data_IF_665999806890
#
_entry.id   IF_665999806890
#
_cell.length_a   1.000
_cell.length_b   1.000
_cell.length_c   1.000
_cell.angle_alpha   90.00
_cell.angle_beta   90.00
_cell.angle_gamma   90.00
#
_symmetry.space_group_name_H-M   'P 1'
#
loop_
_entity.id
_entity.type
_entity.pdbx_description
1 polymer ?
#
# COMPACT_ATOMS: atom_id res chain seq x y z
N UNK A 1 -3.81 31.79 3.39
CA UNK A 1 -4.17 30.50 2.53
C UNK A 1 -3.31 29.74 2.84
N UNK A 2 -4.11 28.08 2.30
CA UNK A 2 -2.80 26.78 2.10
C UNK A 2 -1.93 27.21 1.48
N UNK A 3 -0.26 27.12 1.77
CA UNK A 3 0.42 27.55 1.05
C UNK A 3 1.53 26.65 1.10
N UNK A 4 2.62 25.90 -0.15
CA UNK A 4 3.73 24.83 0.28
C UNK A 4 4.34 25.42 1.81
N UNK A 5 4.88 26.48 1.11
CA UNK A 5 5.74 27.31 2.44
C UNK A 5 5.20 26.88 4.24
N UNK A 6 3.71 27.24 4.25
CA UNK A 6 3.02 26.86 5.52
C UNK A 6 2.97 25.57 5.66
N UNK A 7 2.94 24.46 4.90
CA UNK A 7 3.04 22.99 5.16
C UNK A 7 4.09 22.76 5.58
N UNK A 8 5.01 23.06 4.68
CA UNK A 8 6.24 22.97 5.03
C UNK A 8 6.55 22.60 6.06
N UNK A 9 6.42 24.00 6.81
CA UNK A 9 6.78 24.09 8.09
C UNK A 9 6.22 23.50 9.03
N UNK A 10 4.71 23.71 9.09
CA UNK A 10 3.90 22.31 9.88
C UNK A 10 4.72 20.83 9.51
N UNK A 11 4.68 20.37 8.89
CA UNK A 11 5.30 19.02 8.32
C UNK A 11 6.82 19.24 8.26
N UNK A 12 7.77 19.89 8.89
CA UNK A 12 9.35 20.26 9.53
C UNK A 12 9.71 18.76 9.43
N UNK A 13 9.32 18.00 10.75
CA UNK A 13 9.69 16.48 11.17
C UNK A 13 9.59 16.22 10.17
N UNK A 14 8.63 15.64 9.34
CA UNK A 14 8.65 14.54 7.89
C UNK A 14 9.84 15.02 7.41
N UNK A 15 10.41 16.23 7.14
CA UNK A 15 11.17 16.54 6.29
C UNK A 15 12.76 16.78 7.19
N UNK A 16 12.88 16.36 8.25
CA UNK A 16 13.74 16.33 8.90
C UNK A 16 14.85 15.08 8.79
N UNK A 17 15.78 14.78 8.39
CA UNK A 17 16.05 12.54 8.70
C UNK A 17 16.58 12.76 10.04
N UNK A 18 17.04 14.12 10.98
CA UNK A 18 16.92 13.65 12.18
C UNK A 18 16.26 13.28 13.17
N UNK A 19 14.83 13.21 12.70
CA UNK A 19 13.65 12.98 13.22
C UNK A 19 13.42 11.32 13.28
N UNK A 20 12.99 10.38 14.40
CA UNK A 20 13.03 9.62 14.34
C UNK A 20 12.26 8.74 13.23
N UNK A 21 12.47 7.71 12.69
CA UNK A 21 11.34 7.10 11.66
C UNK A 21 10.16 7.09 11.76
N UNK A 22 9.42 6.75 13.17
CA UNK A 22 8.02 6.63 13.84
C UNK A 22 7.32 8.39 13.64
N UNK A 23 8.40 9.24 14.11
CA UNK A 23 7.70 10.45 13.72
C UNK A 23 7.11 11.08 12.64
N UNK A 24 8.27 10.48 11.57
CA UNK A 24 8.45 10.96 10.53
C UNK A 24 7.00 10.16 9.79
N UNK A 25 6.60 8.69 9.60
CA UNK A 25 5.69 8.12 9.76
C UNK A 25 3.95 8.74 9.84
N UNK A 26 4.13 8.82 11.21
CA UNK A 26 3.20 9.92 11.83
C UNK A 26 2.50 10.74 11.34
N UNK A 27 3.70 11.78 10.62
CA UNK A 27 3.11 13.15 9.99
C UNK A 27 3.03 12.69 8.81
N UNK A 28 3.45 11.64 8.31
CA UNK A 28 2.81 11.25 6.60
C UNK A 28 1.36 10.79 6.58
N UNK A 29 1.41 10.25 7.69
CA UNK A 29 -0.61 9.99 8.09
C UNK A 29 -1.44 11.03 8.37
N UNK A 30 -0.53 12.04 8.94
CA UNK A 30 -1.17 13.40 9.50
C UNK A 30 -1.93 14.09 8.10
N UNK A 31 -0.30 14.44 7.44
CA UNK A 31 -0.61 14.53 6.18
C UNK A 31 -2.14 14.12 5.12
N UNK A 32 -1.49 12.71 4.96
CA UNK A 32 -2.39 12.12 4.67
C UNK A 32 -4.67 12.53 4.96
N UNK A 33 -4.59 12.74 6.07
CA UNK A 33 -5.52 12.63 6.99
C UNK A 33 -6.59 14.34 6.08
N UNK A 34 -5.33 15.20 5.70
CA UNK A 34 -6.25 16.50 5.92
C UNK A 34 -5.61 17.25 4.67
N UNK A 35 -4.06 16.83 4.07
CA UNK A 35 -4.02 17.15 3.13
C UNK A 35 -3.55 16.42 1.23
N UNK A 36 -3.46 15.42 2.05
CA UNK A 36 -3.36 14.45 0.68
C UNK A 36 -3.82 14.81 -0.95
N UNK A 37 -5.39 15.36 -0.95
CA UNK A 37 -5.46 15.76 -1.82
C UNK A 37 -5.75 17.39 -2.64
N UNK A 38 -4.48 18.15 -1.64
CA UNK A 38 -3.98 19.08 -2.21
C UNK A 38 -2.62 19.38 -2.53
N UNK A 39 -2.20 20.34 -3.45
CA UNK A 39 -1.28 20.64 -4.20
C UNK A 39 -0.26 20.33 -3.14
N UNK A 40 -0.06 21.38 -2.21
CA UNK A 40 0.40 22.18 -1.55
C UNK A 40 0.78 20.92 -0.28
N UNK A 41 0.21 19.75 -0.42
CA UNK A 41 0.09 18.58 0.71
C UNK A 41 1.22 17.37 -0.57
N UNK A 42 0.88 17.65 -1.30
CA UNK A 42 1.80 16.34 -2.49
C UNK A 42 3.43 17.01 -2.64
N UNK A 43 3.21 18.29 -2.40
CA UNK A 43 4.36 19.08 -2.99
C UNK A 43 5.41 18.90 -1.22
N UNK A 44 4.74 18.59 -0.41
CA UNK A 44 5.72 18.17 1.15
C UNK A 44 6.27 16.96 0.71
N UNK A 45 5.01 16.08 -0.17
CA UNK A 45 5.60 14.65 0.14
C UNK A 45 6.34 14.53 -0.67
N UNK A 46 6.84 15.17 -2.30
CA UNK A 46 7.50 14.99 -3.07
C UNK A 46 9.22 15.62 -2.58
N UNK A 47 9.23 16.80 -1.93
CA UNK A 47 10.36 17.18 -1.25
C UNK A 47 10.62 15.68 0.04
N UNK A 48 9.69 15.33 0.88
CA UNK A 48 9.66 14.40 1.32
C UNK A 48 10.75 12.64 1.04
N UNK A 49 10.23 12.36 -0.34
CA UNK A 49 11.00 11.53 -0.86
C UNK A 49 12.65 11.61 -0.82
N UNK A 50 13.47 12.94 -1.02
CA UNK A 50 14.18 13.61 -1.58
C UNK A 50 15.13 13.56 -0.21
N UNK A 51 14.53 14.14 0.93
CA UNK A 51 15.41 14.15 2.41
C UNK A 51 15.51 12.92 3.43
N UNK A 52 14.41 12.12 3.05
CA UNK A 52 14.91 10.77 3.73
C UNK A 52 15.69 9.74 3.31
N UNK A 53 16.21 9.24 4.72
CA UNK A 53 17.45 8.22 4.37
C UNK A 53 16.73 6.76 4.82
N UNK A 54 15.47 6.30 5.03
CA UNK A 54 15.38 5.34 4.96
C UNK A 54 14.19 5.11 3.56
N UNK A 55 14.44 3.91 2.93
CA UNK A 55 13.58 3.08 1.97
C UNK A 55 12.47 2.69 2.44
N UNK A 56 11.96 2.88 3.76
CA UNK A 56 10.63 2.04 3.99
C UNK A 56 10.13 3.52 3.86
N UNK A 57 10.36 4.75 4.39
CA UNK A 57 9.60 6.01 4.56
C UNK A 57 9.46 6.86 2.90
N UNK A 58 10.34 6.21 2.08
CA UNK A 58 10.60 6.35 0.42
C UNK A 58 9.28 5.99 -0.08
N UNK A 59 9.04 4.51 0.60
CA UNK A 59 8.32 3.52 -0.22
C UNK A 59 6.72 4.54 -0.21
N UNK A 60 6.64 4.50 1.43
CA UNK A 60 5.50 4.77 1.83
C UNK A 60 4.88 6.67 1.45
N UNK A 61 5.87 7.34 1.54
CA UNK A 61 5.30 8.95 0.82
C UNK A 61 5.13 9.22 -0.65
N UNK A 62 5.62 7.57 -1.02
CA UNK A 62 5.18 7.51 -2.86
C UNK A 62 4.30 6.66 -2.79
N UNK A 63 3.81 5.96 -2.34
CA UNK A 63 2.26 5.50 -1.86
C UNK A 63 1.33 6.42 -2.05
N UNK A 64 1.64 7.32 -1.01
CA UNK A 64 0.45 8.28 -0.51
C UNK A 64 0.46 9.32 -2.13
N UNK A 65 1.49 9.77 -2.05
CA UNK A 65 1.53 10.67 -3.91
C UNK A 65 0.77 9.58 -4.58
N UNK A 66 0.51 8.74 -5.38
CA UNK A 66 -0.39 7.88 -5.83
C UNK A 66 -1.73 8.09 -5.28
N UNK A 67 -1.98 7.90 -3.73
CA UNK A 67 -3.29 7.89 -3.60
C UNK A 67 -4.40 9.36 -3.93
N UNK A 68 -3.60 10.55 -3.69
CA UNK A 68 -3.61 12.01 -3.52
C UNK A 68 -4.17 12.01 -5.11
N UNK A 69 -4.19 11.27 -5.92
CA UNK A 69 -4.86 11.52 -7.69
C UNK A 69 -3.91 12.82 -8.31
N UNK A 70 -3.04 13.21 -7.68
CA UNK A 70 -2.74 14.58 -8.08
C UNK A 70 -1.61 14.64 -9.36
N UNK A 71 -2.56 15.16 -10.53
CA UNK A 71 -1.69 15.48 -12.00
C UNK A 71 -0.28 15.98 -11.52
N UNK A 72 -0.02 17.06 -10.72
CA UNK A 72 1.07 17.61 -10.98
C UNK A 72 2.08 16.57 -10.28
N UNK A 73 1.83 15.67 -9.65
CA UNK A 73 3.13 15.29 -9.02
C UNK A 73 3.73 13.84 -10.18
N UNK A 74 3.00 13.80 -11.32
CA UNK A 74 3.50 12.97 -12.00
C UNK A 74 5.22 13.08 -12.72
N UNK A 75 5.56 14.35 -12.67
CA UNK A 75 7.04 14.66 -13.18
C UNK A 75 8.04 13.70 -12.16
N UNK A 76 7.63 13.85 -11.08
CA UNK A 76 8.63 13.54 -9.73
C UNK A 76 8.35 12.79 -9.63
N UNK A 77 7.62 11.59 -9.73
CA UNK A 77 7.02 10.73 -9.67
C UNK A 77 7.82 9.57 -10.95
N UNK A 78 7.93 10.22 -12.37
CA UNK A 78 8.60 9.71 -13.15
C UNK A 78 10.17 10.13 -13.10
N UNK A 79 10.81 10.89 -12.10
CA UNK A 79 12.15 11.05 -12.09
C UNK A 79 12.37 10.21 -10.94
N UNK A 80 11.94 9.71 -10.05
CA UNK A 80 11.84 8.46 -9.11
C UNK A 80 12.02 7.17 -9.88
N UNK A 81 11.01 7.04 -11.06
CA UNK A 81 10.85 5.91 -11.59
C UNK A 81 12.26 5.69 -13.08
N UNK A 82 12.36 6.86 -12.92
CA UNK A 82 14.06 6.92 -13.86
C UNK A 82 15.19 6.68 -13.10
N UNK A 83 15.14 6.62 -11.63
CA UNK A 83 15.99 6.53 -10.97
C UNK A 83 17.15 7.69 -10.42
N UNK A 84 15.98 9.33 -11.10
CA UNK A 84 16.84 10.26 -11.04
C UNK A 84 16.14 11.23 -10.06
N UNK A 85 16.87 11.92 -9.13
CA UNK A 85 16.46 12.79 -7.74
C UNK A 85 15.49 13.96 -8.21
N UNK A 86 14.45 13.72 -7.65
CA UNK A 86 12.94 15.00 -8.04
C UNK A 86 13.64 16.20 -7.97
N UNK A 87 14.06 16.82 -6.78
CA UNK A 87 14.77 17.94 -6.94
C UNK A 87 13.45 19.32 -6.95
N UNK A 88 12.53 18.59 -5.94
CA UNK A 88 11.34 19.46 -5.90
C UNK A 88 11.13 21.18 -5.19
N UNK A 89 11.05 21.81 -6.04
CA UNK A 89 11.28 23.44 -5.48
C UNK A 89 10.37 24.19 -6.44
N UNK A 90 9.05 24.41 -5.17
CA UNK A 90 7.62 25.29 -6.01
C UNK A 90 7.67 25.95 -7.22
N UNK A 91 9.05 27.10 -6.98
CA UNK A 91 9.25 27.77 -7.83
C UNK A 91 9.71 27.41 -9.21
N UNK A 92 10.30 26.15 -8.97
CA UNK A 92 11.31 25.30 -10.34
C UNK A 92 12.33 26.08 -10.48
N UNK A 93 12.96 26.30 -9.54
CA UNK A 93 14.46 27.04 -9.64
C UNK A 93 15.05 25.48 -9.11
N UNK A 94 15.42 25.07 -9.64
CA UNK A 94 16.87 24.01 -9.51
C UNK A 94 17.37 24.60 -8.19
N UNK A 95 16.85 23.76 -6.72
CA UNK A 95 17.74 23.71 -5.71
C UNK A 95 19.55 23.42 -6.50
N UNK A 96 20.40 24.33 -6.06
CA UNK A 96 21.72 24.40 -6.85
C UNK A 96 22.30 23.23 -6.78
N UNK A 97 21.93 22.29 -7.39
CA UNK A 97 21.95 20.68 -6.82
C UNK A 97 23.64 20.91 -6.16
N UNK A 98 23.44 20.96 -4.80
CA UNK A 98 24.73 20.60 -3.86
C UNK A 98 25.74 20.03 -4.98
N UNK A 99 26.92 20.14 -5.57
CA UNK A 99 28.02 19.22 -6.61
C UNK A 99 28.26 18.33 -5.62
N UNK A 100 28.07 18.04 -4.32
CA UNK A 100 28.44 17.30 -3.90
C UNK A 100 27.96 15.71 -3.04
N UNK A 101 26.88 15.34 -3.60
CA UNK A 101 25.61 14.53 -3.18
C UNK A 101 25.82 13.20 -3.95
N UNK A 102 25.95 12.43 -2.71
CA UNK A 102 26.09 10.55 -3.02
C UNK A 102 24.79 10.12 -3.02
N UNK A 103 24.03 10.16 -3.96
CA UNK A 103 22.76 9.79 -4.27
C UNK A 103 22.59 8.39 -4.54
N UNK A 104 22.82 7.42 -3.96
CA UNK A 104 23.01 6.21 -4.48
C UNK A 104 21.75 5.65 -5.42
N UNK A 105 20.79 6.36 -5.56
CA UNK A 105 19.72 5.67 -6.33
C UNK A 105 18.97 5.59 -5.60
N UNK A 106 17.44 5.60 -6.09
CA UNK A 106 16.27 4.94 -5.40
C UNK A 106 15.98 3.47 -5.59
N UNK A 107 15.80 2.20 -4.64
CA UNK A 107 16.25 0.64 -4.48
C UNK A 107 14.57 0.33 -5.14
N UNK A 108 14.77 -0.44 -5.38
CA UNK A 108 13.75 -1.47 -6.68
C UNK A 108 11.90 -1.13 -5.43
N UNK A 109 12.22 -1.23 -4.40
CA UNK A 109 10.77 -1.41 -3.67
C UNK A 109 10.16 0.60 -3.89
N UNK A 110 11.04 1.64 -3.92
CA UNK A 110 10.42 2.92 -3.73
C UNK A 110 10.44 3.05 -5.79
N UNK A 111 10.92 2.91 -6.12
CA UNK A 111 10.60 2.81 -7.91
C UNK A 111 9.52 1.81 -8.71
N UNK A 112 9.24 0.84 -7.67
CA UNK A 112 8.32 0.51 -8.52
C UNK A 112 6.77 0.83 -7.71
N UNK A 113 6.94 1.50 -6.61
CA UNK A 113 5.88 2.31 -6.19
C UNK A 113 5.80 3.47 -6.96
N UNK A 114 6.52 3.75 -7.25
CA UNK A 114 6.65 5.14 -8.70
C UNK A 114 5.31 4.65 -9.01
N UNK A 115 6.06 3.53 -9.75
CA UNK A 115 5.27 2.82 -11.43
C UNK A 115 3.84 2.54 -10.93
N UNK A 116 3.56 2.09 -9.53
CA UNK A 116 2.22 1.99 -9.35
C UNK A 116 1.46 3.55 -9.19
N UNK A 117 2.45 4.54 -8.33
CA UNK A 117 1.32 6.10 -8.13
C UNK A 117 1.31 6.39 -9.31
N UNK A 118 2.05 6.23 -10.39
CA UNK A 118 1.42 6.78 -11.55
C UNK A 118 0.24 6.14 -12.32
N UNK A 119 0.19 4.77 -12.46
CA UNK A 119 -1.26 4.15 -12.91
C UNK A 119 -2.50 4.46 -11.61
N UNK A 120 -2.23 4.68 -10.13
CA UNK A 120 -3.52 5.25 -9.57
C UNK A 120 -3.88 6.33 -9.78
N UNK A 121 -2.80 7.45 -10.16
CA UNK A 121 -3.25 8.91 -10.66
C UNK A 121 -3.58 8.93 -12.10
N UNK A 122 -3.38 7.65 -12.68
CA UNK A 122 -4.14 7.59 -13.84
C UNK A 122 -3.93 8.93 -15.52
N UNK A 123 -2.53 9.51 -15.22
CA UNK A 123 -2.08 10.92 -16.17
C UNK A 123 -1.92 9.89 -17.17
N UNK A 124 -2.07 10.52 -18.58
CA UNK A 124 -1.25 9.90 -19.74
C UNK A 124 -0.82 10.61 -19.80
N UNK A 125 -0.20 11.26 -19.07
CA UNK A 125 1.66 12.14 -19.19
C UNK A 125 2.62 11.15 -18.39
N UNK A 126 2.07 10.12 -17.73
CA UNK A 126 2.85 8.85 -17.39
C UNK A 126 3.51 7.58 -18.76
N UNK A 127 2.27 7.87 -19.73
CA UNK A 127 2.42 6.66 -20.44
C UNK A 127 3.90 6.68 -21.19
N UNK A 128 4.03 7.59 -21.60
CA UNK A 128 5.85 7.56 -22.54
C UNK A 128 6.71 6.59 -21.68
N UNK A 129 6.68 7.18 -20.37
CA UNK A 129 7.89 6.65 -19.18
C UNK A 129 7.24 5.21 -18.92
N UNK A 130 6.16 4.75 -18.59
CA UNK A 130 5.58 3.47 -18.35
C UNK A 130 5.61 2.38 -19.64
N UNK A 131 5.67 2.79 -20.68
CA UNK A 131 5.85 1.75 -21.60
C UNK A 131 7.37 2.06 -22.01
N UNK A 132 8.87 2.81 -21.87
CA UNK A 132 9.84 2.70 -21.46
C UNK A 132 10.42 1.45 -20.68
N UNK A 133 10.04 1.75 -19.70
CA UNK A 133 10.38 0.58 -18.38
C UNK A 133 9.55 -0.25 -18.62
N UNK A 134 8.34 -1.23 -19.15
CA UNK A 134 8.13 -2.10 -19.00
C UNK A 134 8.58 -3.00 -20.06
N UNK A 135 9.88 -2.21 -20.67
CA UNK A 135 10.72 -2.93 -21.49
C UNK A 135 11.56 -3.86 -20.96
N UNK A 136 12.04 -4.88 -21.01
CA UNK A 136 13.27 -5.73 -20.40
C UNK A 136 14.67 -4.96 -21.21
N UNK A 137 14.88 -4.50 -22.09
CA UNK A 137 15.99 -3.54 -22.65
C UNK A 137 16.30 -1.91 -21.72
N UNK A 138 15.65 -1.83 -21.24
CA UNK A 138 14.97 -0.63 -20.68
C UNK A 138 15.49 -0.66 -19.18
N UNK A 139 15.13 -1.87 -18.79
CA UNK A 139 14.59 -1.97 -17.18
C UNK A 139 15.10 -3.20 -16.75
N UNK A 140 16.43 -3.68 -16.17
CA UNK A 140 16.10 -5.17 -15.43
C UNK A 140 15.90 -5.94 -14.19
N UNK A 141 15.12 -4.90 -13.34
CA UNK A 141 14.23 -5.34 -12.35
C UNK A 141 13.21 -5.92 -12.94
N UNK A 142 12.39 -6.83 -12.83
CA UNK A 142 11.12 -7.36 -13.18
C UNK A 142 10.04 -6.95 -12.05
N UNK A 143 10.02 -6.30 -11.02
CA UNK A 143 8.77 -6.06 -10.24
C UNK A 143 9.02 -4.52 -10.65
N UNK A 144 9.78 -3.95 -11.34
CA UNK A 144 9.68 -2.50 -12.12
C UNK A 144 8.44 -2.85 -13.48
N UNK A 145 9.26 -3.34 -13.95
CA UNK A 145 8.76 -3.85 -15.46
C UNK A 145 7.30 -4.09 -14.91
N UNK A 146 7.06 -5.18 -14.03
CA UNK A 146 5.53 -5.48 -13.95
C UNK A 146 4.65 -4.62 -13.40
N UNK A 147 4.98 -3.72 -12.39
CA UNK A 147 4.25 -2.53 -12.52
C UNK A 147 4.25 -1.88 -13.26
N UNK A 148 4.99 -1.05 -14.26
CA UNK A 148 4.64 -0.34 -15.31
C UNK A 148 3.68 -0.68 -16.17
N UNK A 149 3.34 -2.45 -16.44
CA UNK A 149 2.65 -3.07 -16.93
C UNK A 149 1.30 -3.49 -16.00
N UNK A 150 1.09 -3.47 -15.14
CA UNK A 150 0.03 -2.96 -14.19
C UNK A 150 -0.66 -1.60 -14.68
N UNK A 151 0.06 -0.82 -14.24
CA UNK A 151 -0.25 0.66 -14.14
C UNK A 151 -0.53 1.22 -15.91
N UNK A 152 0.19 0.87 -16.34
CA UNK A 152 -0.29 0.82 -17.85
C UNK A 152 -1.82 0.32 -18.10
N UNK A 153 -1.96 -1.38 -17.85
CA UNK A 153 -3.15 -1.59 -17.61
C UNK A 153 -4.44 -0.87 -17.13
N UNK A 154 -4.54 -0.26 -15.91
CA UNK A 154 -5.06 0.52 -15.49
C UNK A 154 -5.31 1.86 -16.09
N UNK A 155 -4.48 2.72 -16.43
CA UNK A 155 -4.89 3.57 -17.25
C UNK A 155 -5.31 3.48 -18.39
N UNK A 156 -5.46 2.46 -19.46
CA UNK A 156 -6.54 2.03 -20.71
C UNK A 156 -7.44 1.56 -20.43
N UNK A 157 -7.84 1.18 -19.32
CA UNK A 157 -9.10 0.77 -18.89
C UNK A 157 -9.66 1.70 -18.10
N UNK A 158 -9.28 2.65 -17.89
CA UNK A 158 -9.67 3.99 -17.28
C UNK A 158 -10.61 4.97 -18.16
N UNK A 159 -9.44 5.31 -19.37
CA UNK A 159 -9.49 5.78 -20.56
C UNK A 159 -10.63 4.89 -21.72
N UNK A 160 -10.54 3.46 -21.83
CA UNK A 160 -11.38 3.20 -22.44
C UNK A 160 -12.98 2.47 -21.53
N UNK A 161 -13.03 2.36 -20.19
CA UNK A 161 -14.47 1.84 -19.55
C UNK A 161 -14.85 3.52 -18.48
N UNK A 162 -14.06 4.22 -18.17
CA UNK A 162 -14.31 5.30 -17.40
C UNK A 162 -13.87 5.42 -16.00
N UNK A 163 -13.60 6.03 -15.50
CA UNK A 163 -13.15 5.78 -13.92
C UNK A 163 -14.17 4.88 -13.07
N UNK A 164 -15.78 4.57 -13.43
CA UNK A 164 -16.63 3.90 -12.65
C UNK A 164 -16.24 2.40 -13.09
N UNK A 165 -15.72 2.38 -13.87
CA UNK A 165 -15.47 0.75 -14.10
C UNK A 165 -13.94 0.46 -13.24
N UNK A 166 -13.18 1.61 -12.84
CA UNK A 166 -12.09 1.30 -11.97
C UNK A 166 -12.37 1.12 -10.09
N UNK A 167 -13.71 1.93 -10.20
CA UNK A 167 -14.43 1.61 -8.56
C UNK A 167 -13.97 0.33 -8.14
N UNK A 168 -14.16 0.09 -6.83
CA UNK A 168 -14.41 -1.24 -6.16
C UNK A 168 -15.97 -1.10 -5.78
N UNK A 169 -16.65 -2.11 -5.56
CA UNK A 169 -17.99 -2.37 -5.81
C UNK A 169 -18.75 -1.61 -4.07
N UNK A 170 -20.10 -1.21 -4.35
CA UNK A 170 -20.66 -0.26 -3.20
C UNK A 170 -20.01 -0.61 -2.21
N UNK A 171 -20.08 -1.75 -1.75
CA UNK A 171 -19.92 -2.49 -0.10
C UNK A 171 -18.43 -2.93 0.54
N UNK A 172 -18.02 -2.64 -0.77
CA UNK A 172 -16.47 -2.70 -0.41
C UNK A 172 -15.91 -2.23 0.71
N UNK A 173 -14.95 -2.41 1.53
CA UNK A 173 -14.86 -1.57 3.03
C UNK A 173 -13.36 -0.92 2.67
N UNK A 174 -12.72 -1.18 1.87
CA UNK A 174 -11.63 -0.82 1.33
C UNK A 174 -11.26 0.53 0.18
N UNK A 175 -11.06 1.75 0.62
CA UNK A 175 -11.33 2.70 0.17
C UNK A 175 -9.67 2.90 -0.83
N UNK A 176 -8.26 2.43 -1.02
CA UNK A 176 -7.73 2.22 -1.57
C UNK A 176 -7.39 2.42 -3.16
N UNK A 177 -6.87 2.82 -3.83
CA UNK A 177 -7.13 2.64 -5.07
C UNK A 177 -5.81 1.72 -5.34
N UNK A 178 -6.72 0.58 -6.01
CA UNK A 178 -5.55 -0.74 -6.26
C UNK A 178 -5.25 -0.21 -7.61
N UNK A 179 -4.05 -1.40 -7.69
CA UNK A 179 -3.29 -1.12 -9.27
C UNK A 179 -4.31 -1.62 -10.17
N UNK A 180 -4.83 -2.86 -9.77
CA UNK A 180 -6.15 -3.33 -10.51
C UNK A 180 -7.85 -3.49 -10.17
N UNK A 181 -8.43 -3.26 -10.87
CA UNK A 181 -9.88 -3.43 -10.34
C UNK A 181 -10.64 -4.89 -10.12
N UNK A 182 -10.90 -4.95 -8.99
CA UNK A 182 -11.63 -6.40 -9.17
C UNK A 182 -12.60 -7.33 -9.97
N UNK A 183 -12.80 -8.39 -10.02
CA UNK A 183 -13.63 -8.78 -11.67
C UNK A 183 -14.77 -8.25 -10.94
N UNK A 184 -15.25 -7.94 -12.69
CA UNK A 184 -16.36 -7.38 -12.85
C UNK A 184 -16.90 -7.42 -14.15
N UNK A 185 -18.00 -7.40 -14.59
CA UNK A 185 -18.60 -7.26 -16.05
C UNK A 185 -18.13 -6.08 -16.83
N UNK A 186 -17.87 -5.17 -16.22
CA UNK A 186 -17.50 -3.83 -16.73
C UNK A 186 -15.63 -3.62 -16.65
N UNK A 187 -15.13 -4.66 -15.70
CA UNK A 187 -13.62 -4.83 -16.19
C UNK A 187 -12.66 -5.63 -16.75
N UNK A 188 -13.77 -6.51 -17.43
CA UNK A 188 -13.36 -7.93 -18.40
C UNK A 188 -13.59 -7.40 -19.87
N UNK A 189 -12.69 -7.97 -20.90
CA UNK A 189 -12.69 -7.50 -21.98
C UNK A 189 -14.01 -8.48 -22.92
N UNK A 190 -14.28 -8.30 -23.89
CA UNK A 190 -15.01 -9.32 -24.42
C UNK A 190 -14.42 -10.42 -24.93
N UNK A 191 -13.18 -10.11 -25.16
CA UNK A 191 -12.38 -11.63 -25.55
C UNK A 191 -12.63 -12.64 -24.22
N UNK A 192 -12.53 -12.06 -23.32
CA UNK A 192 -12.03 -12.71 -21.83
C UNK A 192 -13.51 -13.16 -21.53
N UNK A 193 -14.75 -12.47 -21.62
CA UNK A 193 -15.75 -12.81 -21.33
C UNK A 193 -16.23 -14.11 -22.52
N UNK A 194 -15.70 -13.77 -23.79
CA UNK A 194 -16.39 -15.11 -24.38
C UNK A 194 -15.76 -16.29 -24.54
N UNK A 195 -13.62 -16.38 -23.77
CA UNK A 195 -13.21 -17.40 -23.00
C UNK A 195 -14.05 -18.01 -22.38
N UNK A 196 -14.45 -17.10 -21.23
CA UNK A 196 -15.12 -18.11 -19.98
C UNK A 196 -17.18 -17.63 -20.33
N UNK A 197 -17.72 -18.55 -21.61
CA UNK A 197 -18.64 -18.27 -21.74
C UNK A 197 -19.86 -17.82 -21.22
N UNK A 198 -18.95 -16.30 -21.38
CA UNK A 198 -20.02 -15.19 -20.54
C UNK A 198 -20.19 -14.91 -18.46
N UNK A 199 -19.31 -16.00 -17.73
CA UNK A 199 -18.98 -16.11 -16.54
C UNK A 199 -17.83 -15.12 -16.19
N UNK A 200 -18.31 -14.36 -15.21
CA UNK A 200 -17.48 -13.08 -13.86
C UNK A 200 -17.26 -14.43 -12.98
N UNK A 201 -15.62 -14.49 -12.75
CA UNK A 201 -15.42 -15.23 -11.62
C UNK A 201 -15.86 -14.32 -10.25
N UNK A 202 -16.60 -15.07 -9.14
CA UNK A 202 -16.84 -14.07 -8.33
C UNK A 202 -16.91 -15.33 -7.00
N UNK A 203 -16.79 -16.11 -7.31
CA UNK A 203 -16.47 -17.24 -6.09
C UNK A 203 -15.30 -17.41 -5.59
N UNK A 204 -14.48 -18.19 -4.38
CA UNK A 204 -13.38 -18.34 -4.35
C UNK A 204 -12.85 -19.70 -4.87
N UNK A 205 -13.72 -20.79 -5.32
CA UNK A 205 -13.51 -21.49 -6.01
C UNK A 205 -12.84 -21.26 -7.48
N UNK A 206 -13.72 -20.28 -8.09
CA UNK A 206 -13.66 -19.70 -9.23
C UNK A 206 -12.14 -18.86 -9.55
N UNK A 207 -11.75 -18.26 -8.24
CA UNK A 207 -11.20 -17.12 -8.24
C UNK A 207 -9.87 -18.20 -7.73
N UNK A 208 -9.49 -18.95 -7.35
CA UNK A 208 -8.30 -19.71 -6.87
C UNK A 208 -7.59 -20.48 -7.46
N UNK A 209 -8.11 -20.80 -8.98
CA UNK A 209 -6.93 -21.39 -9.98
C UNK A 209 -6.45 -20.15 -10.62
N UNK A 210 -7.32 -19.18 -10.77
CA UNK A 210 -6.90 -17.88 -11.68
C UNK A 210 -5.40 -17.21 -10.60
N UNK A 211 -5.71 -17.02 -9.74
CA UNK A 211 -4.70 -16.53 -8.69
C UNK A 211 -3.46 -17.55 -8.06
N UNK A 212 -4.04 -18.91 -8.19
CA UNK A 212 -2.30 -20.02 -7.93
C UNK A 212 -1.63 -20.27 -9.57
N UNK A 213 -2.45 -19.45 -10.65
CA UNK A 213 -1.88 -19.74 -12.07
C UNK A 213 -0.53 -19.04 -11.78
N UNK A 214 0.49 -20.10 -12.43
CA UNK A 214 2.01 -19.59 -12.34
C UNK A 214 2.51 -20.45 -13.91
N UNK A 215 1.62 -21.23 -14.37
CA UNK A 215 2.02 -21.86 -15.39
C UNK A 215 1.96 -20.78 -16.62
N UNK A 216 1.48 -19.95 -16.78
CA UNK A 216 1.48 -18.34 -17.59
C UNK A 216 -0.12 -18.53 -18.35
N UNK A 217 -1.22 -19.97 -17.92
CA UNK A 217 -2.45 -19.99 -18.38
C UNK A 217 -3.59 -18.59 -17.88
N UNK A 218 -2.73 -17.82 -16.85
CA UNK A 218 -3.44 -16.73 -16.43
C UNK A 218 -2.46 -15.47 -16.72
N UNK A 219 -2.61 -14.28 -16.80
CA UNK A 219 -1.86 -12.95 -16.53
C UNK A 219 -2.05 -12.51 -15.43
N UNK A 220 -0.65 -11.73 -15.24
CA UNK A 220 -0.66 -10.96 -14.35
C UNK A 220 -1.52 -10.22 -13.65
N UNK A 221 -2.21 -9.61 -14.22
CA UNK A 221 -3.70 -8.77 -14.28
C UNK A 221 -4.76 -9.56 -14.41
N UNK A 222 -4.93 -11.10 -14.32
CA UNK A 222 -6.18 -11.61 -14.30
C UNK A 222 -5.92 -11.91 -12.88
N UNK A 223 -4.75 -12.50 -12.65
CA UNK A 223 -3.85 -12.55 -11.47
C UNK A 223 -4.20 -11.63 -10.09
N UNK A 224 -4.04 -10.60 -10.30
CA UNK A 224 -4.44 -9.12 -9.46
C UNK A 224 -5.79 -9.11 -9.31
N UNK A 225 -6.33 -8.91 -10.35
CA UNK A 225 -7.83 -9.16 -9.98
C UNK A 225 -8.49 -9.55 -9.63
N UNK A 226 -7.69 -11.48 -9.56
CA UNK A 226 -8.22 -12.62 -8.56
C UNK A 226 -8.21 -12.35 -7.25
N UNK A 227 -6.94 -11.57 -6.95
CA UNK A 227 -6.36 -10.88 -5.40
C UNK A 227 -7.83 -10.22 -5.17
N UNK A 228 -7.56 -8.95 -5.55
CA UNK A 228 -8.71 -8.06 -4.96
C UNK A 228 -9.86 -8.80 -4.84
N UNK A 229 -10.45 -9.41 -5.87
CA UNK A 229 -11.97 -10.10 -5.88
C UNK A 229 -11.78 -11.22 -4.40
N UNK A 230 -10.74 -11.58 -4.42
CA UNK A 230 -10.94 -12.30 -3.22
C UNK A 230 -10.36 -11.86 -1.56
N UNK A 231 -9.51 -10.70 -1.51
CA UNK A 231 -9.68 -9.77 -0.69
C UNK A 231 -10.93 -8.89 -0.23
N UNK A 232 -11.89 -8.67 -1.22
CA UNK A 232 -13.41 -8.32 -1.18
C UNK A 232 -14.33 -9.12 -0.81
N UNK A 233 -14.04 -10.46 -0.65
CA UNK A 233 -14.80 -11.33 -0.61
C UNK A 233 -14.50 -11.53 1.20
N UNK A 234 -13.34 -11.44 1.46
CA UNK A 234 -13.17 -11.76 3.17
C UNK A 234 -13.27 -13.08 3.95
N UNK A 235 -13.58 -14.16 3.32
CA UNK A 235 -13.91 -15.26 4.28
C UNK A 235 -12.68 -16.01 4.28
N UNK A 236 -12.60 -17.28 4.74
CA UNK A 236 -11.56 -17.74 5.57
C UNK A 236 -10.97 -18.43 4.36
N UNK A 237 -11.90 -19.03 3.57
CA UNK A 237 -11.20 -19.73 2.19
C UNK A 237 -10.67 -18.52 1.15
N UNK A 238 -10.91 -17.34 1.42
CA UNK A 238 -10.79 -16.56 0.20
C UNK A 238 -8.73 -16.33 1.50
N UNK A 239 -9.24 -15.97 2.42
CA UNK A 239 -7.80 -15.61 3.29
C UNK A 239 -6.87 -16.70 2.88
N UNK A 240 -7.40 -17.99 3.01
CA UNK A 240 -6.24 -19.63 2.74
C UNK A 240 -6.20 -19.60 1.37
N UNK A 241 -7.10 -18.98 0.31
CA UNK A 241 -6.22 -19.05 -1.42
C UNK A 241 -4.94 -17.99 -1.61
N UNK A 242 -5.38 -16.73 -0.87
CA UNK A 242 -4.39 -15.63 -0.37
C UNK A 242 -2.84 -16.15 0.05
N UNK A 243 -3.02 -16.62 0.93
CA UNK A 243 -2.49 -17.18 1.88
C UNK A 243 -1.24 -18.06 1.25
N UNK A 244 -2.10 -19.29 0.30
CA UNK A 244 -1.49 -20.08 -0.51
C UNK A 244 -0.69 -19.48 -1.54
N UNK A 245 -1.13 -18.41 -2.14
CA UNK A 245 -0.12 -17.71 -3.26
C UNK A 245 1.04 -17.15 -2.60
N UNK A 246 0.68 -16.59 -1.26
CA UNK A 246 2.05 -16.33 -1.06
C UNK A 246 3.28 -17.36 -0.95
N UNK A 247 2.75 -18.63 -0.40
CA UNK A 247 3.93 -19.65 -0.40
C UNK A 247 4.06 -20.30 -1.65
N UNK A 248 3.11 -20.25 -2.58
CA UNK A 248 3.02 -21.30 -3.77
C UNK A 248 3.75 -20.79 -5.09
N UNK A 249 3.71 -19.19 -4.94
CA UNK A 249 4.30 -18.42 -6.11
C UNK A 249 5.67 -18.47 -6.19
N UNK A 250 6.12 -18.96 -7.24
CA UNK A 250 7.21 -18.84 -7.72
C UNK A 250 7.71 -18.10 -9.01
N UNK A 251 7.16 -17.15 -9.42
CA UNK A 251 6.98 -16.53 -10.58
C UNK A 251 7.16 -15.19 -10.44
N UNK A 252 6.57 -14.16 -9.31
CA UNK A 252 6.61 -12.68 -9.38
C UNK A 252 7.09 -12.33 -7.70
N UNK A 253 8.07 -11.63 -7.69
CA UNK A 253 8.24 -11.24 -6.11
C UNK A 253 6.90 -10.13 -5.87
N UNK A 254 6.98 -9.63 -6.76
CA UNK A 254 5.82 -8.08 -6.68
C UNK A 254 4.44 -8.74 -6.23
N UNK A 255 3.80 -9.44 -7.32
CA UNK A 255 2.97 -10.45 -7.18
C UNK A 255 2.85 -10.72 -5.44
N UNK A 256 3.99 -11.10 -5.30
CA UNK A 256 4.09 -12.12 -3.77
C UNK A 256 3.71 -10.70 -2.60
N UNK A 257 4.60 -9.83 -2.35
CA UNK A 257 4.77 -8.23 -2.37
C UNK A 257 2.84 -7.92 -2.21
N UNK A 258 2.38 -7.91 -3.48
CA UNK A 258 0.81 -7.47 -3.23
C UNK A 258 -0.12 -8.27 -2.28
N UNK A 259 0.03 -10.05 -2.18
CA UNK A 259 -0.39 -10.99 -1.37
C UNK A 259 -0.64 -10.61 -0.02
N UNK A 260 0.67 -10.35 0.27
CA UNK A 260 1.07 -9.66 1.89
C UNK A 260 0.20 -8.81 2.15
N UNK A 261 0.21 -7.36 1.17
CA UNK A 261 -0.54 -6.20 1.20
C UNK A 261 -2.04 -7.26 1.92
N UNK A 262 -2.65 -7.06 0.72
CA UNK A 262 -3.94 -7.22 0.81
C UNK A 262 -4.42 -8.48 1.83
N UNK A 263 -2.92 -9.47 2.68
CA UNK A 263 -3.73 -10.17 3.27
C UNK A 263 -3.55 -8.94 4.77
N UNK A 264 -2.77 -8.24 4.83
CA UNK A 264 -2.72 -6.58 5.72
C UNK A 264 -3.58 -6.20 5.60
N UNK A 265 -4.57 -5.83 4.83
CA UNK A 265 -5.73 -5.09 4.94
C UNK A 265 -7.39 -5.77 5.31
N UNK A 266 -7.38 -6.98 5.33
CA UNK A 266 -8.13 -8.39 5.30
C UNK A 266 -7.67 -8.49 7.13
N UNK A 267 -6.65 -7.81 7.71
CA UNK A 267 -6.44 -8.07 8.93
C UNK A 267 -6.82 -9.54 9.84
N UNK A 268 -6.81 -10.50 9.36
CA UNK A 268 -7.10 -11.69 9.76
C UNK A 268 -6.17 -12.71 10.27
N UNK A 269 -5.83 -13.03 11.84
CA UNK A 269 -4.68 -14.10 12.11
C UNK A 269 -4.67 -15.33 11.65
N UNK A 270 -5.49 -15.64 10.77
CA UNK A 270 -5.54 -17.07 9.44
C UNK A 270 -4.60 -16.48 9.08
N UNK A 271 -4.41 -15.81 8.26
CA UNK A 271 -2.77 -15.11 7.50
C UNK A 271 -1.90 -15.44 8.06
N UNK A 272 -1.45 -15.04 9.59
CA UNK A 272 -0.18 -15.13 10.17
C UNK A 272 1.09 -16.21 9.70
N UNK A 273 0.16 -17.44 9.97
CA UNK A 273 1.62 -18.68 9.39
C UNK A 273 2.20 -18.45 7.81
N UNK A 274 1.62 -17.36 6.83
CA UNK A 274 1.75 -17.56 5.87
C UNK A 274 2.44 -16.28 5.66
N UNK A 275 2.53 -14.90 6.78
CA UNK A 275 3.17 -13.85 6.43
C UNK A 275 4.55 -14.14 7.55
N UNK A 276 4.41 -14.82 8.68
CA UNK A 276 5.64 -15.13 9.40
C UNK A 276 6.28 -16.03 8.47
N UNK A 277 6.09 -16.75 7.73
CA UNK A 277 7.09 -17.86 6.84
C UNK A 277 7.79 -17.00 5.13
N UNK A 278 6.94 -16.32 5.24
CA UNK A 278 7.76 -15.08 4.10
C UNK A 278 8.81 -14.19 4.75
N UNK A 279 8.22 -13.70 5.73
CA UNK A 279 8.92 -12.67 6.79
C UNK A 279 10.86 -13.72 7.23
N UNK A 280 10.28 -14.52 7.32
CA UNK A 280 11.54 -15.38 8.12
C UNK A 280 12.20 -16.01 6.85
N UNK A 281 12.01 -16.27 5.52
CA UNK A 281 12.57 -16.75 4.37
C UNK A 281 13.87 -15.67 4.16
N UNK A 282 14.96 -16.15 4.31
CA UNK A 282 16.21 -15.34 3.62
C UNK A 282 16.68 -15.16 2.48
N UNK A 283 15.74 -16.57 1.41
CA UNK A 283 15.40 -16.22 0.10
C UNK A 283 14.79 -15.67 -0.41
N UNK A 284 13.80 -15.10 0.30
CA UNK A 284 13.26 -13.79 -0.27
C UNK A 284 12.79 -13.08 -0.15
N UNK A 285 12.80 -12.44 -1.56
CA UNK A 285 13.00 -10.83 -2.11
C UNK A 285 12.22 -10.00 -0.63
N UNK A 286 13.51 -9.10 -0.50
CA UNK A 286 13.06 -8.35 0.98
C UNK A 286 11.66 -7.52 0.09
N UNK A 287 11.15 -6.81 -0.71
CA UNK A 287 10.04 -6.61 -0.69
C UNK A 287 9.10 -7.45 -0.26
N UNK A 288 8.63 -8.57 -0.03
CA UNK A 288 8.03 -9.44 -0.02
C UNK A 288 7.89 -9.83 1.41
N UNK A 289 9.25 -9.41 1.80
CA UNK A 289 9.23 -9.50 3.55
C UNK A 289 9.07 -8.18 4.47
N UNK A 290 9.21 -7.43 3.86
CA UNK A 290 8.99 -5.79 4.91
C UNK A 290 6.92 -6.18 4.31
N UNK A 291 6.70 -6.65 3.37
CA UNK A 291 5.25 -6.57 3.61
C UNK A 291 4.99 -7.37 4.53
N UNK A 292 5.49 -8.66 4.51
CA UNK A 292 4.75 -9.24 5.41
C UNK A 292 4.58 -8.88 6.63
N UNK A 293 5.88 -8.09 6.84
CA UNK A 293 6.52 -7.36 8.21
C UNK A 293 4.94 -6.43 8.35
N UNK A 294 4.97 -5.71 7.73
CA UNK A 294 3.49 -4.77 7.88
C UNK A 294 1.97 -5.31 8.04
N UNK A 295 1.93 -6.15 7.40
CA UNK A 295 0.74 -7.07 7.38
C UNK A 295 0.51 -7.59 8.92
N UNK A 296 1.88 -8.22 9.16
CA UNK A 296 2.06 -8.54 10.87
C UNK A 296 1.41 -7.51 11.88
N UNK A 297 1.62 -6.11 11.78
CA UNK A 297 2.02 -5.16 12.24
C UNK A 297 0.33 -4.53 12.13
N UNK A 298 -0.38 -4.67 11.21
CA UNK A 298 -2.12 -4.55 10.56
C UNK A 298 -2.99 -5.57 11.62
N UNK A 299 -1.98 -6.85 11.46
CA UNK A 299 -3.32 -7.20 12.28
C UNK A 299 -3.25 -7.34 13.54
N UNK A 300 -1.86 -7.05 14.52
CA UNK A 300 -2.07 -6.45 15.59
C UNK A 300 -2.14 -7.60 16.89
N UNK A 301 -1.68 -8.84 16.39
CA UNK A 301 -1.55 -9.85 17.49
C UNK A 301 -0.49 -10.00 18.12
N UNK A 302 -0.44 -10.33 19.54
CA UNK A 302 0.59 -10.22 20.30
C UNK A 302 1.18 -11.46 19.88
N UNK A 303 0.51 -12.66 19.52
CA UNK A 303 1.49 -13.75 18.91
C UNK A 303 2.70 -13.22 18.11
N UNK A 304 2.70 -12.44 17.00
CA UNK A 304 3.45 -12.09 16.30
C UNK A 304 4.82 -11.30 17.11
N UNK A 305 4.32 -10.62 17.97
CA UNK A 305 5.37 -9.80 18.39
C UNK A 305 7.02 -10.16 18.65
N UNK A 306 7.17 -11.82 19.34
CA UNK A 306 8.49 -12.41 18.79
C UNK A 306 8.87 -12.57 17.64
N UNK A 307 8.15 -12.51 16.30
CA UNK A 307 8.89 -12.86 15.24
C UNK A 307 9.28 -11.35 14.90
N UNK A 308 8.33 -10.41 15.06
CA UNK A 308 8.60 -8.49 14.70
C UNK A 308 9.85 -8.08 15.52
N UNK A 309 9.89 -8.83 16.83
CA UNK A 309 11.42 -8.28 17.74
C UNK A 309 12.78 -8.75 17.27
N UNK A 310 12.62 -10.13 16.46
CA UNK A 310 13.51 -10.66 16.27
C UNK A 310 14.16 -10.09 15.24
N UNK A 311 12.81 -9.87 13.53
CA UNK A 311 13.51 -9.04 12.40
C UNK A 311 13.69 -7.60 12.87
N UNK A 312 12.93 -7.03 13.61
CA UNK A 312 13.69 -5.79 14.12
C UNK A 312 15.35 -5.07 14.18
N UNK A 313 15.82 -6.20 14.09
CA UNK A 313 17.79 -5.71 14.10
C UNK A 313 18.10 -6.51 13.03
N UNK A 314 17.45 -6.78 11.75
CA UNK A 314 17.58 -7.46 11.07
C UNK A 314 18.70 -6.28 9.87
N UNK A 315 19.89 -6.96 8.99
CA UNK A 315 20.73 -6.48 8.09
C UNK A 315 20.33 -5.36 7.13
N UNK A 316 19.16 -6.16 6.68
CA UNK A 316 18.35 -5.75 5.44
C UNK A 316 17.06 -4.49 5.93
N UNK A 317 17.50 -3.01 5.72
CA UNK A 317 17.10 -1.79 6.27
C UNK A 317 15.82 -2.05 6.40
N UNK A 318 14.97 -2.39 4.81
CA UNK A 318 13.57 -2.20 4.98
C UNK A 318 13.00 -3.53 6.08
N UNK A 319 13.40 -4.59 5.49
CA UNK A 319 12.71 -5.66 6.87
C UNK A 319 12.94 -5.08 8.11
N UNK A 320 14.34 -4.33 8.69
CA UNK A 320 14.52 -4.14 10.14
C UNK A 320 13.45 -2.95 10.22
N UNK A 321 13.52 -1.68 9.55
CA UNK A 321 12.46 -0.29 9.53
C UNK A 321 10.86 -0.98 9.71
N UNK A 322 10.64 -1.83 8.95
CA UNK A 322 9.56 -2.22 8.92
C UNK A 322 8.44 -3.25 9.96
N UNK A 323 9.78 -3.52 10.61
CA UNK A 323 9.20 -4.77 11.90
C UNK A 323 9.44 -3.52 13.47
N UNK A 324 10.42 -2.53 12.86
CA UNK A 324 10.14 -1.82 14.08
C UNK A 324 8.76 -0.63 14.04
N UNK A 325 8.45 -0.23 12.87
CA UNK A 325 7.01 0.53 12.59
C UNK A 325 5.90 -0.53 13.27
N UNK A 326 5.66 -1.94 12.70
CA UNK A 326 4.57 -2.94 13.49
C UNK A 326 4.47 -3.05 14.66
N UNK A 327 5.95 -3.17 15.48
CA UNK A 327 5.99 -3.14 16.48
C UNK A 327 5.59 -1.83 17.76
N UNK A 328 5.79 -0.68 17.00
CA UNK A 328 5.18 0.84 17.48
C UNK A 328 3.98 0.81 17.19
N UNK A 329 3.61 0.35 16.19
CA UNK A 329 1.64 0.32 15.78
C UNK A 329 1.03 -0.41 16.52
N UNK A 330 1.95 -1.96 16.74
CA UNK A 330 0.98 -2.64 18.17
C UNK A 330 0.78 -1.86 19.76
N UNK A 331 2.16 -0.87 19.76
CA UNK A 331 1.77 -0.22 21.10
C UNK A 331 1.08 0.56 21.40
N UNK A 332 1.04 1.72 20.09
CA UNK A 332 0.14 2.76 20.05
C UNK A 332 -1.46 1.98 20.04
N UNK A 333 -1.79 0.77 19.25
CA UNK A 333 -2.86 0.42 19.51
C UNK A 333 -3.10 -0.54 20.48
N UNK A 334 -2.67 -0.98 21.50
CA UNK A 334 -2.82 -1.73 22.74
C UNK A 334 -2.98 -0.07 24.26
N UNK A 335 -2.52 0.94 23.66
CA UNK A 335 -2.46 2.14 24.43
C UNK A 335 -3.82 3.07 23.88
N UNK A 336 -4.45 2.60 22.57
CA UNK A 336 -5.39 2.76 22.32
C UNK A 336 -6.74 2.45 23.36
N UNK A 337 -6.66 0.94 23.01
CA UNK A 337 -7.91 0.52 23.20
C UNK A 337 -7.55 0.16 25.31
N UNK A 338 -6.52 0.16 25.53
CA UNK A 338 -6.35 0.52 27.02
C UNK A 338 -6.94 1.29 27.51
N UNK A 339 -6.91 2.81 27.00
CA UNK A 339 -7.68 4.22 27.54
C UNK A 339 -8.94 4.15 27.02
N UNK A 340 -9.26 3.40 26.02
CA UNK A 340 -10.96 3.48 25.36
C UNK A 340 -11.53 2.67 26.46
N UNK A 341 -10.99 1.49 27.30
CA UNK A 341 -11.50 0.37 27.79
C UNK A 341 -11.65 1.05 29.13
N UNK A 342 -10.09 2.07 29.58
CA UNK A 342 -10.38 2.54 30.83
C UNK A 342 -11.36 3.73 31.16
N UNK A 343 -12.02 4.42 29.93
CA UNK A 343 -13.01 5.45 29.61
C UNK A 343 -14.11 4.79 30.21
N UNK A 344 -14.56 3.40 28.96
CA UNK A 344 -15.79 3.32 29.33
C UNK A 344 -15.86 2.33 30.54
N UNK A 345 -14.88 2.07 31.23
CA UNK A 345 -15.23 1.58 32.79
C UNK A 345 -15.15 2.73 33.55
N UNK A 346 -14.71 4.01 34.04
CA UNK A 346 -14.91 4.79 34.20
C UNK A 346 -15.76 5.90 33.86
N UNK A 347 -16.87 5.28 32.95
CA UNK A 347 -18.29 5.73 32.77
C UNK A 347 -19.11 4.93 33.14
N UNK A 348 -18.84 3.64 33.49
CA UNK A 348 -19.88 2.39 33.71
C UNK A 348 -19.82 2.66 35.32
N UNK A 349 -18.65 3.10 35.98
CA UNK A 349 -18.57 3.28 37.63
C UNK A 349 -19.03 5.10 37.80
N UNK A 350 -18.61 5.96 36.58
CA UNK A 350 -19.78 6.65 37.12
C UNK A 350 -22.07 6.63 36.89
N UNK A 351 -21.83 5.95 36.17
CA UNK A 351 -23.57 5.57 36.46
C UNK A 351 -23.66 4.47 36.83
N UNK A 352 -23.00 4.08 37.89
CA UNK A 352 -23.61 3.22 38.71
C UNK A 352 -24.16 3.51 39.94
N UNK A 353 -24.36 4.80 39.46
CA UNK A 353 -25.86 5.41 40.66
C UNK A 353 -27.26 5.45 40.41
N UNK A 354 -27.83 5.16 39.03
CA UNK A 354 -29.14 3.97 39.13
C UNK A 354 -29.60 3.41 38.07
N UNK A 355 -30.39 2.33 38.58
CA UNK A 355 -30.97 1.33 38.00
C UNK A 355 -32.60 1.85 36.76
N UNK A 356 -32.42 1.29 35.31
CA UNK A 356 -32.99 0.29 34.72
C UNK A 356 -32.36 0.17 33.30
N UNK A 357 -32.93 -0.61 32.56
CA UNK A 357 -32.75 -1.14 31.36
C UNK A 357 -33.26 -0.78 30.12
N UNK A 358 -32.65 -0.30 29.19
CA UNK A 358 -33.57 -0.05 27.40
C UNK A 358 -32.07 -0.66 27.11
N UNK A 359 -32.05 -1.63 26.31
CA UNK A 359 -31.82 -2.30 25.31
C UNK A 359 -32.09 -1.60 24.10
N UNK A 360 -30.56 -1.53 23.38
CA UNK A 360 -30.70 -0.97 22.14
C UNK A 360 -28.79 -1.33 21.32
N UNK A 361 -29.30 -2.21 20.61
CA UNK A 361 -27.35 -2.41 20.02
C UNK A 361 -27.19 -1.17 19.34
N UNK A 362 -25.78 -0.96 20.06
CA UNK A 362 -24.85 0.08 19.37
C UNK A 362 -23.80 -0.60 19.21
N UNK A 363 -23.89 -0.92 17.61
CA UNK A 363 -22.82 -1.21 16.24
C UNK A 363 -22.35 -0.31 16.36
N UNK A 364 -21.09 -0.34 17.44
CA UNK A 364 -20.00 0.59 16.92
C UNK A 364 -19.10 0.71 15.85
N UNK A 365 -19.37 1.25 14.97
CA UNK A 365 -18.50 1.39 13.54
C UNK A 365 -17.29 1.64 13.63
N UNK A 366 -16.40 0.56 13.67
CA UNK A 366 -15.20 0.96 13.83
C UNK A 366 -14.35 1.73 12.62
N UNK A 367 -14.30 3.04 12.78
CA UNK A 367 -14.14 4.25 12.23
C UNK A 367 -13.15 3.72 10.66
N UNK A 368 -13.67 3.86 9.97
CA UNK A 368 -13.48 3.71 8.75
C UNK A 368 -11.76 4.51 7.89
N UNK A 369 -11.52 5.07 9.19
CA UNK A 369 -9.96 5.64 8.69
C UNK A 369 -9.13 4.69 9.48
N UNK A 370 -9.68 3.42 10.17
CA UNK A 370 -8.74 2.45 10.93
C UNK A 370 -7.87 1.15 10.04
N UNK A 371 -8.55 0.73 8.78
CA UNK A 371 -8.41 0.26 7.90
C UNK A 371 -7.41 0.27 7.23
N UNK A 372 -6.80 1.60 6.83
CA UNK A 372 -5.39 2.37 6.01
C UNK A 372 -4.53 2.27 6.82
N UNK A 373 -4.70 3.03 8.25
CA UNK A 373 -3.52 3.58 8.89
C UNK A 373 -3.11 2.12 9.53
N UNK A 374 -3.44 0.98 8.96
CA UNK A 374 -3.45 -0.41 9.81
C UNK A 374 -1.82 -1.05 8.48
N UNK A 375 -2.69 -0.91 7.15
CA UNK A 375 -2.25 -1.46 6.04
C UNK A 375 -1.00 -0.50 5.25
N UNK A 376 -0.77 0.48 5.84
CA UNK A 376 0.34 1.34 5.04
C UNK A 376 1.34 1.92 6.37
#
# INVERSE_FOLDING_TARGET
MLTYESLREDFRQLLDPQSSLDLRLREVYRLKQTYLHTLPGVEVLLEAVDTTDSVLLQHEVVYNIGQSGCDAAVPGLVSILRNQRIHYHPSGAAAAAAADDDFAGYDTVTRHEAAEALGAIASPAAIEALRHYEQEDAEPEVAIRESCILALARIYMQEKKGKAALQPPADCPYVSVDPMPAFAAETMSAEELQRRQGAVPTTVEALTPILLNTDGGASLLERYMAMFTLRNIGTDAAVDALSRALREDTSSALFRHEVAFVLGQLERPRSQPALIAALRDEAEAAMVRHEAAEALGAIADEATLPVLREYATHPEPIVRDSCVVALEMHAYWSNFNSNANGAEQAEKEAAGGATKPTGNNHNLTRNENVVEAKAA
#
